data_IF_830243343842
#
_entry.id   IF_830243343842
#
_cell.length_a   1.000
_cell.length_b   1.000
_cell.length_c   1.000
_cell.angle_alpha   90.00
_cell.angle_beta   90.00
_cell.angle_gamma   90.00
#
_symmetry.space_group_name_H-M   'P 1'
#
loop_
_entity.id
_entity.type
_entity.pdbx_description
1 polymer ?
#
# COMPACT_ATOMS: atom_id res chain seq x y z
N UNK A 1 -27.44 53.43 -41.72
CA UNK A 1 -26.31 52.94 -41.30
C UNK A 1 -26.58 52.23 -40.18
N UNK A 2 -26.45 51.01 -40.19
CA UNK A 2 -26.73 49.73 -38.83
C UNK A 2 -25.30 49.24 -38.29
N UNK A 3 -24.81 49.55 -37.92
CA UNK A 3 -23.35 49.37 -36.75
C UNK A 3 -23.73 47.88 -35.86
N UNK A 4 -23.59 46.97 -36.76
CA UNK A 4 -23.48 45.42 -36.06
C UNK A 4 -22.28 45.52 -35.09
N UNK A 5 -22.58 45.12 -34.20
CA UNK A 5 -21.91 44.94 -32.72
C UNK A 5 -21.42 43.63 -32.63
N UNK A 6 -20.26 43.00 -33.32
CA UNK A 6 -19.91 41.45 -32.62
C UNK A 6 -19.39 41.50 -31.42
N UNK A 7 -20.18 40.44 -30.70
CA UNK A 7 -19.62 40.25 -29.57
C UNK A 7 -19.22 38.61 -29.68
N UNK A 8 -17.79 39.00 -29.05
CA UNK A 8 -16.39 37.89 -29.12
C UNK A 8 -16.71 37.43 -27.72
N UNK A 9 -17.70 36.57 -27.91
CA UNK A 9 -17.69 35.43 -26.09
C UNK A 9 -16.66 34.75 -26.64
N UNK A 10 -15.60 35.43 -25.42
CA UNK A 10 -14.37 34.47 -25.18
C UNK A 10 -14.70 33.20 -24.40
N UNK A 11 -14.67 31.82 -24.65
CA UNK A 11 -14.57 30.99 -23.89
C UNK A 11 -13.20 30.87 -23.14
N UNK A 12 -13.58 31.07 -21.79
CA UNK A 12 -12.55 30.60 -21.02
C UNK A 12 -12.29 29.85 -20.39
N UNK A 13 -11.90 28.19 -21.33
CA UNK A 13 -11.43 26.86 -21.44
C UNK A 13 -10.68 26.90 -19.69
N UNK A 14 -11.41 26.55 -18.72
CA UNK A 14 -10.70 26.39 -17.01
C UNK A 14 -9.98 24.66 -17.65
N UNK A 15 -8.73 24.96 -18.11
CA UNK A 15 -8.38 23.79 -17.96
C UNK A 15 -7.85 22.83 -16.81
N UNK A 16 -8.69 22.05 -16.08
CA UNK A 16 -9.20 21.15 -15.26
C UNK A 16 -7.54 20.59 -15.07
N UNK A 17 -6.12 20.30 -14.63
CA UNK A 17 -4.95 20.00 -14.50
C UNK A 17 -5.37 18.36 -13.66
N UNK A 18 -5.64 17.67 -14.66
CA UNK A 18 -5.56 15.75 -14.07
C UNK A 18 -4.18 16.28 -13.24
N UNK A 19 -4.62 15.48 -11.83
CA UNK A 19 -4.07 15.55 -10.94
C UNK A 19 -3.36 14.19 -11.29
N UNK A 20 -2.30 13.32 -11.63
CA UNK A 20 -1.73 12.17 -11.90
C UNK A 20 -1.53 11.26 -10.32
N UNK A 21 -2.32 10.30 -9.89
CA UNK A 21 -2.08 9.83 -9.11
C UNK A 21 -0.40 9.55 -9.03
N UNK A 22 0.22 9.85 -7.85
CA UNK A 22 1.74 9.72 -7.57
C UNK A 22 2.00 8.97 -6.46
N UNK A 23 3.03 8.10 -6.59
CA UNK A 23 3.38 7.03 -5.50
C UNK A 23 4.11 7.87 -4.63
N UNK A 24 3.28 7.81 -2.99
CA UNK A 24 3.60 8.56 -1.68
C UNK A 24 4.31 7.23 -1.17
N UNK A 25 4.42 6.17 -1.03
CA UNK A 25 5.08 5.07 -0.31
C UNK A 25 5.44 3.37 -1.00
N UNK A 26 6.82 3.19 -0.93
CA UNK A 26 6.26 1.68 -1.47
C UNK A 26 7.61 0.88 -0.75
N UNK A 27 7.55 -0.53 -0.70
CA UNK A 27 8.33 -1.11 -0.02
C UNK A 27 8.55 -2.37 -0.74
N UNK A 28 10.14 -2.76 -0.99
CA UNK A 28 10.75 -3.60 -2.17
C UNK A 28 11.35 -4.67 -1.27
N UNK A 29 11.74 -4.75 0.26
CA UNK A 29 11.92 -5.31 1.20
C UNK A 29 13.72 -5.90 0.75
N UNK A 30 14.14 -4.94 -0.55
CA UNK A 30 15.60 -5.59 -0.82
C UNK A 30 16.40 -4.16 -0.56
N UNK A 31 16.09 -2.92 -0.63
CA UNK A 31 17.03 -2.06 -0.49
C UNK A 31 16.87 -1.12 0.62
N UNK A 32 17.99 -0.88 1.01
CA UNK A 32 18.65 0.42 2.14
C UNK A 32 18.31 1.87 1.66
N UNK A 33 18.66 1.88 0.24
CA UNK A 33 18.64 3.08 -0.58
C UNK A 33 17.35 4.21 -0.30
N UNK A 34 17.76 5.13 -0.27
CA UNK A 34 16.81 6.18 0.18
C UNK A 34 16.13 6.00 1.45
N UNK A 35 16.40 5.48 2.51
CA UNK A 35 16.19 5.04 3.88
C UNK A 35 15.44 3.76 4.27
N UNK A 36 15.28 3.17 3.29
CA UNK A 36 14.20 1.76 3.45
C UNK A 36 15.05 0.92 4.45
N UNK A 37 14.13 0.11 4.38
CA UNK A 37 14.62 -1.55 5.21
C UNK A 37 14.93 -2.68 4.77
N UNK A 38 15.93 -3.24 4.59
CA UNK A 38 15.90 -4.77 3.05
C UNK A 38 15.93 -5.68 4.36
N UNK A 39 14.81 -6.79 4.22
CA UNK A 39 14.47 -7.71 4.75
C UNK A 39 15.84 -8.94 5.05
N UNK A 40 16.31 -9.17 6.25
CA UNK A 40 17.10 -9.91 6.56
C UNK A 40 16.69 -11.20 6.22
N UNK A 41 18.02 -12.35 6.24
CA UNK A 41 17.44 -13.11 6.04
C UNK A 41 16.52 -14.29 7.10
N UNK A 42 16.11 -15.43 6.72
CA UNK A 42 15.34 -15.76 7.74
C UNK A 42 15.94 -16.66 8.48
N UNK A 43 15.40 -16.54 9.89
CA UNK A 43 14.31 -16.26 10.51
C UNK A 43 14.26 -14.70 10.64
N UNK A 44 13.04 -14.08 9.84
CA UNK A 44 13.32 -12.50 10.56
C UNK A 44 13.59 -11.98 11.62
N UNK A 45 14.22 -10.70 11.33
CA UNK A 45 14.45 -10.10 12.92
C UNK A 45 13.99 -8.40 12.82
N UNK A 46 13.32 -8.46 11.99
CA UNK A 46 13.33 -6.89 11.67
C UNK A 46 11.60 -7.42 11.93
N UNK A 47 11.33 -6.00 12.37
CA UNK A 47 9.82 -5.74 13.38
C UNK A 47 8.99 -4.55 12.42
N UNK A 48 10.27 -3.57 11.63
CA UNK A 48 9.62 -2.41 11.40
C UNK A 48 9.95 -1.99 10.13
N UNK A 49 9.08 -1.82 8.98
CA UNK A 49 10.19 -1.63 7.90
C UNK A 49 9.51 -0.49 7.26
N UNK A 50 10.62 0.40 7.18
CA UNK A 50 10.70 2.09 6.76
C UNK A 50 10.77 2.00 5.20
N UNK A 51 9.63 2.81 4.44
CA UNK A 51 9.43 2.48 2.99
C UNK A 51 10.99 3.06 2.36
N UNK A 52 10.88 2.41 1.37
CA UNK A 52 11.98 2.33 0.21
C UNK A 52 11.98 3.73 -0.33
N UNK A 53 10.88 4.45 -0.59
CA UNK A 53 10.01 5.56 -1.49
C UNK A 53 9.21 6.34 -0.22
N UNK A 54 9.18 7.40 -0.50
CA UNK A 54 8.12 8.30 0.34
C UNK A 54 8.63 8.43 1.35
N UNK A 55 7.37 8.03 2.39
CA UNK A 55 7.23 7.69 3.67
C UNK A 55 6.24 6.79 4.49
N UNK A 56 6.39 6.07 5.48
CA UNK A 56 5.82 5.37 6.00
C UNK A 56 7.04 4.57 6.75
N UNK A 57 5.87 3.47 7.40
CA UNK A 57 6.09 2.48 8.30
C UNK A 57 5.43 1.56 8.13
N UNK A 58 5.93 0.24 8.10
CA UNK A 58 5.50 -1.06 8.03
C UNK A 58 5.91 -2.11 9.00
N UNK A 59 4.63 -2.11 10.62
CA UNK A 59 4.53 -2.87 11.84
C UNK A 59 4.59 -4.36 11.65
N UNK A 60 5.11 -5.23 12.27
CA UNK A 60 4.88 -7.00 12.62
C UNK A 60 5.05 -6.79 13.56
N UNK A 61 5.11 -6.20 15.18
CA UNK A 61 5.67 -5.97 16.59
C UNK A 61 4.05 -6.03 17.30
N UNK A 62 3.03 -6.05 16.69
CA UNK A 62 1.99 -5.80 17.69
C UNK A 62 1.80 -4.28 17.94
N UNK A 63 2.44 -3.30 17.74
CA UNK A 63 2.38 -1.94 17.96
C UNK A 63 1.42 -1.31 16.74
N UNK A 64 0.46 0.17 16.67
CA UNK A 64 -0.14 0.63 15.66
C UNK A 64 -1.52 -0.53 14.96
N UNK A 65 -1.95 -1.56 16.02
CA UNK A 65 -3.27 -2.73 15.49
C UNK A 65 -2.48 -3.53 14.48
N UNK A 66 -1.27 -3.32 14.38
CA UNK A 66 -0.62 -4.76 13.52
C UNK A 66 -0.68 -6.07 14.94
N UNK A 67 -0.48 -7.27 14.33
CA UNK A 67 -0.15 -8.27 15.36
C UNK A 67 1.04 -8.29 15.74
N UNK A 68 1.68 -9.16 16.79
CA UNK A 68 3.42 -9.38 16.65
C UNK A 68 3.78 -10.91 16.19
N UNK A 69 4.53 -11.30 15.51
CA UNK A 69 5.20 -11.89 14.77
C UNK A 69 5.91 -12.36 15.14
N UNK A 70 6.77 -12.15 16.58
CA UNK A 70 7.64 -12.56 16.76
C UNK A 70 7.67 -13.00 18.07
N UNK A 71 8.32 -13.70 18.59
CA UNK A 71 8.28 -15.06 19.52
C UNK A 71 8.71 -14.13 21.02
N UNK A 72 7.07 -14.42 21.69
CA UNK A 72 7.59 -13.15 23.37
C UNK A 72 8.54 -13.31 23.79
N UNK A 73 9.13 -14.82 24.28
CA UNK A 73 10.21 -14.99 25.38
C UNK A 73 11.90 -14.39 24.34
N UNK A 74 11.69 -14.29 23.10
CA UNK A 74 13.05 -13.38 22.74
C UNK A 74 13.01 -12.00 22.24
N UNK A 75 11.95 -11.87 21.43
CA UNK A 75 11.39 -10.99 20.91
C UNK A 75 12.50 -10.39 19.60
N UNK A 76 13.33 -11.42 18.92
CA UNK A 76 14.12 -11.41 18.09
C UNK A 76 13.98 -11.70 16.96
N UNK A 77 13.72 -13.09 16.97
CA UNK A 77 12.93 -13.86 15.90
C UNK A 77 11.61 -14.50 15.43
N UNK A 78 11.04 -14.76 14.32
CA UNK A 78 10.18 -15.17 13.76
C UNK A 78 9.82 -16.17 13.21
N UNK A 79 9.11 -17.13 13.46
CA UNK A 79 8.69 -18.39 12.71
C UNK A 79 7.74 -18.10 11.57
N UNK A 80 7.18 -17.03 11.73
CA UNK A 80 5.93 -16.71 11.15
C UNK A 80 6.43 -15.50 10.07
N UNK A 81 7.56 -14.66 9.86
CA UNK A 81 8.05 -13.97 8.98
C UNK A 81 9.18 -14.46 8.22
N UNK A 82 9.14 -14.97 7.27
CA UNK A 82 10.32 -14.99 6.40
C UNK A 82 11.08 -14.35 5.16
N UNK A 83 11.78 -14.18 4.90
CA UNK A 83 12.51 -13.81 3.28
C UNK A 83 12.30 -14.46 2.41
N UNK A 84 12.13 -14.55 1.16
CA UNK A 84 11.30 -15.21 -0.01
C UNK A 84 12.34 -14.80 -1.27
N UNK A 85 13.07 -15.61 -1.79
CA UNK A 85 13.72 -14.92 -3.25
C UNK A 85 13.04 -14.71 -4.38
N UNK A 86 13.07 -13.92 -4.96
CA UNK A 86 12.84 -13.34 -6.50
C UNK A 86 11.52 -13.12 -7.15
N UNK A 87 11.19 -12.03 -6.95
CA UNK A 87 10.43 -11.39 -8.01
C UNK A 87 10.41 -10.10 -8.55
N UNK A 88 10.25 -9.80 -9.60
CA UNK A 88 9.94 -8.26 -10.39
C UNK A 88 8.57 -7.84 -10.43
N UNK A 89 7.43 -8.40 -10.21
CA UNK A 89 6.21 -7.80 -11.03
C UNK A 89 5.93 -6.74 -9.43
N UNK A 90 5.19 -5.72 -10.13
CA UNK A 90 4.69 -4.54 -9.78
C UNK A 90 5.99 -3.82 -9.60
N UNK A 91 7.57 -3.93 -9.84
CA UNK A 91 8.68 -2.93 -10.14
C UNK A 91 7.86 -2.16 -10.89
N UNK A 92 7.82 -1.18 -10.29
CA UNK A 92 7.32 0.39 -11.24
C UNK A 92 7.94 1.41 -10.22
N UNK A 93 8.02 2.88 -10.76
CA UNK A 93 8.25 4.06 -9.64
C UNK A 93 9.35 4.28 -8.60
N UNK A 94 10.26 3.25 -9.25
CA UNK A 94 12.33 3.12 -8.43
C UNK A 94 12.30 2.04 -7.32
N UNK A 95 10.76 0.83 -7.84
CA UNK A 95 11.23 -0.50 -6.69
C UNK A 95 12.45 -0.99 -7.74
N UNK A 96 13.00 -1.50 -6.54
CA UNK A 96 13.86 -2.95 -7.03
C UNK A 96 13.40 -4.12 -8.08
N UNK A 97 14.61 -4.08 -9.06
CA UNK A 97 14.23 -5.11 -10.19
C UNK A 97 15.28 -6.69 -9.64
N UNK A 98 15.71 -6.55 -8.45
CA UNK A 98 16.85 -7.58 -8.36
C UNK A 98 15.75 -8.46 -7.89
N UNK A 99 16.33 -9.56 -8.21
CA UNK A 99 15.60 -11.15 -8.21
C UNK A 99 16.18 -12.35 -7.38
N UNK A 100 17.92 -11.65 -7.24
CA UNK A 100 18.79 -12.37 -6.75
C UNK A 100 18.51 -12.32 -5.02
N UNK A 101 18.90 -13.08 -4.19
CA UNK A 101 18.72 -12.77 -2.15
C UNK A 101 17.34 -13.00 -1.87
N UNK A 102 16.86 -12.35 -0.94
CA UNK A 102 15.89 -12.30 -0.33
C UNK A 102 15.21 -10.61 -1.13
N UNK A 103 13.22 -11.26 -1.92
CA UNK A 103 13.12 -10.08 -2.48
C UNK A 103 11.57 -10.25 -2.46
N UNK A 104 11.29 -11.13 -1.04
CA UNK A 104 9.82 -10.70 -1.19
C UNK A 104 10.10 -10.98 0.39
N UNK A 105 8.85 -10.63 1.41
CA UNK A 105 7.87 -10.78 2.45
C UNK A 105 7.57 -11.56 2.39
N UNK A 106 7.72 -12.77 3.26
CA UNK A 106 6.92 -14.11 3.17
C UNK A 106 5.98 -14.37 4.71
N UNK A 107 4.87 -14.06 4.73
CA UNK A 107 4.22 -14.57 6.04
C UNK A 107 3.92 -15.90 5.53
N UNK A 108 4.35 -16.73 7.05
CA UNK A 108 3.75 -18.55 7.03
C UNK A 108 3.30 -18.47 8.64
N UNK A 109 2.86 -19.58 7.97
CA UNK A 109 1.60 -20.58 8.75
C UNK A 109 2.16 -20.73 10.32
N UNK A 110 3.01 -20.56 10.68
CA UNK A 110 3.91 -20.66 11.83
C UNK A 110 3.79 -21.90 12.65
N UNK A 111 3.31 -21.94 13.83
CA UNK A 111 3.41 -23.40 14.53
C UNK A 111 2.00 -23.33 14.91
N UNK A 112 1.63 -24.65 14.82
CA UNK A 112 -0.24 -25.37 14.95
C UNK A 112 -0.21 -24.46 16.59
N UNK A 113 -1.41 -23.70 16.78
CA UNK A 113 -2.10 -23.32 17.70
C UNK A 113 -3.39 -23.97 18.49
N UNK A 114 -3.48 -24.19 19.69
CA UNK A 114 -4.49 -24.22 20.35
C UNK A 114 -5.78 -23.87 19.91
N UNK A 115 -6.97 -23.94 19.26
CA UNK A 115 -7.61 -25.50 18.49
C UNK A 115 -6.35 -26.29 17.59
N UNK A 116 -6.35 -27.61 17.82
CA UNK A 116 -5.58 -28.53 17.09
C UNK A 116 -5.94 -28.31 15.59
N UNK A 117 -5.00 -27.40 14.30
CA UNK A 117 -5.44 -27.42 13.17
C UNK A 117 -5.31 -25.91 13.10
N UNK A 118 -5.37 -25.09 14.02
CA UNK A 118 -4.82 -23.65 13.79
C UNK A 118 -3.57 -23.35 13.81
N UNK A 119 -3.34 -22.45 12.69
CA UNK A 119 -1.75 -22.10 12.89
C UNK A 119 -1.63 -20.49 13.37
N UNK A 120 -0.67 -20.48 13.85
CA UNK A 120 -0.51 -18.93 14.89
C UNK A 120 -0.38 -17.81 13.93
N UNK A 121 -0.23 -17.58 12.68
CA UNK A 121 -0.37 -16.53 11.84
C UNK A 121 -1.80 -16.73 11.24
N UNK A 122 -2.32 -17.48 11.04
CA UNK A 122 -4.28 -16.86 11.01
C UNK A 122 -4.59 -16.47 11.37
N UNK A 123 -5.00 -15.21 11.46
CA UNK A 123 -5.83 -13.92 11.96
C UNK A 123 -4.88 -13.20 12.18
N UNK A 124 -3.67 -13.17 12.02
CA UNK A 124 -2.76 -12.14 12.42
C UNK A 124 -2.41 -10.91 11.40
N UNK A 125 -2.30 -9.95 11.42
CA UNK A 125 -2.27 -8.65 10.67
C UNK A 125 -1.55 -8.03 10.93
N UNK A 126 -0.32 -7.65 9.63
CA UNK A 126 0.56 -6.49 9.34
C UNK A 126 -0.47 -4.84 8.74
N UNK A 127 0.14 -4.00 9.54
CA UNK A 127 0.29 -2.48 9.78
C UNK A 127 1.26 -2.10 8.96
N UNK A 128 0.79 -0.71 7.36
CA UNK A 128 1.05 0.13 7.05
C UNK A 128 0.77 1.17 7.47
N UNK A 129 1.66 2.37 8.06
CA UNK A 129 1.68 3.92 8.55
C UNK A 129 2.08 4.63 7.42
N UNK A 130 1.63 5.80 7.48
CA UNK A 130 1.70 6.89 6.29
C UNK A 130 0.83 8.01 6.21
N UNK A 131 1.17 8.97 5.90
CA UNK A 131 0.29 10.20 5.66
C UNK A 131 -0.43 10.82 4.46
N UNK A 132 -1.78 10.97 4.63
CA UNK A 132 -3.04 11.45 3.35
C UNK A 132 -2.83 12.96 3.41
N UNK A 133 -1.97 13.65 3.98
CA UNK A 133 -2.01 15.10 3.83
C UNK A 133 -2.35 15.95 2.55
N UNK A 134 -3.16 16.60 2.14
CA UNK A 134 -3.36 17.17 0.76
C UNK A 134 -3.37 15.90 -0.13
N UNK A 135 -3.60 14.98 0.26
CA UNK A 135 -4.05 13.85 -1.05
C UNK A 135 -5.33 12.84 -0.90
N UNK A 136 -5.45 12.47 -1.99
CA UNK A 136 -7.02 11.84 -2.03
C UNK A 136 -6.72 10.33 -2.91
N UNK A 137 -8.01 9.74 -3.10
CA UNK A 137 -7.92 8.85 -3.84
C UNK A 137 -6.38 7.87 -3.59
N UNK A 138 -6.50 6.98 -2.31
CA UNK A 138 -5.59 6.11 -1.79
C UNK A 138 -5.71 5.10 -2.92
N UNK A 139 -4.79 4.16 -3.72
CA UNK A 139 -4.98 3.16 -4.20
C UNK A 139 -3.22 2.43 -3.61
N UNK A 140 -3.34 1.25 -3.07
CA UNK A 140 -2.85 -0.01 -3.14
C UNK A 140 -2.67 -1.27 -3.75
N UNK A 141 -1.21 -1.25 -4.61
CA UNK A 141 -0.96 -2.86 -5.49
C UNK A 141 0.48 -3.47 -5.06
N UNK A 142 0.43 -4.43 -5.08
CA UNK A 142 1.44 -5.39 -4.66
C UNK A 142 1.53 -6.56 -5.54
N UNK A 143 2.67 -7.20 -5.54
CA UNK A 143 3.08 -8.54 -6.15
C UNK A 143 2.15 -9.56 -5.03
N UNK A 144 1.84 -10.62 -5.09
CA UNK A 144 1.28 -11.40 -3.98
C UNK A 144 1.49 -13.08 -5.03
N UNK A 145 1.78 -14.20 -4.04
CA UNK A 145 1.53 -15.49 -4.35
C UNK A 145 1.22 -16.42 -2.80
N UNK A 146 0.42 -17.56 -3.18
CA UNK A 146 0.64 -18.29 -1.70
C UNK A 146 1.50 -19.87 -2.06
N UNK A 147 1.52 -20.65 -1.46
CA UNK A 147 1.57 -22.15 -1.62
C UNK A 147 0.44 -22.57 -1.06
N UNK A 148 0.18 -23.88 -1.68
CA UNK A 148 -0.76 -24.31 -1.49
C UNK A 148 -1.48 -24.62 -0.16
N UNK A 149 -0.90 -24.73 0.83
CA UNK A 149 -1.26 -24.40 1.47
C UNK A 149 -1.07 -23.33 2.72
N UNK A 150 -0.94 -22.27 1.85
CA UNK A 150 -0.55 -21.19 2.72
C UNK A 150 -2.26 -20.65 2.59
N UNK A 151 -2.51 -19.14 3.06
CA UNK A 151 -3.64 -18.18 3.08
C UNK A 151 -4.31 -17.65 1.85
N UNK A 152 -5.74 -18.37 2.31
CA UNK A 152 -6.33 -18.26 0.92
C UNK A 152 -7.32 -16.82 0.49
N UNK A 153 -6.92 -16.16 1.75
CA UNK A 153 -7.67 -14.61 2.20
C UNK A 153 -6.93 -13.95 3.13
N UNK A 154 -6.67 -12.57 2.04
CA UNK A 154 -5.98 -11.22 2.80
C UNK A 154 -7.22 -10.76 3.15
N UNK A 155 -7.48 -9.87 4.11
CA UNK A 155 -8.86 -8.88 4.17
C UNK A 155 -8.02 -7.57 4.83
N UNK A 156 -8.51 -6.45 3.58
CA UNK A 156 -7.41 -5.18 3.57
C UNK A 156 -8.54 -4.77 4.82
N UNK A 157 -8.25 -3.54 5.54
CA UNK A 157 -9.03 -2.49 6.36
C UNK A 157 -8.36 -1.59 6.61
N UNK A 158 -8.77 -0.04 6.59
CA UNK A 158 -7.90 1.11 6.79
C UNK A 158 -8.99 1.81 7.94
N UNK A 159 -8.11 2.71 8.83
CA UNK A 159 -7.70 3.01 9.63
C UNK A 159 -7.26 4.69 9.68
N UNK A 160 -7.77 5.99 10.41
CA UNK A 160 -7.11 7.08 10.41
C UNK A 160 -6.26 7.15 11.77
N UNK A 161 -7.20 6.69 13.29
CA UNK A 161 -6.46 6.48 14.23
C UNK A 161 -5.49 5.06 14.99
N UNK A 162 -5.64 3.93 13.94
CA UNK A 162 -4.95 2.86 14.54
C UNK A 162 -5.32 1.86 15.07
N UNK A 163 -6.73 2.19 16.06
CA UNK A 163 -7.62 1.38 16.77
C UNK A 163 -9.44 0.95 16.11
N UNK A 164 -9.72 2.30 15.76
CA UNK A 164 -11.40 1.56 14.60
C UNK A 164 -10.51 1.56 13.45
N UNK A 165 -11.31 0.48 12.80
CA UNK A 165 -11.30 -0.27 11.59
C UNK A 165 -12.34 -0.70 10.94
N UNK A 166 -12.26 0.42 9.40
CA UNK A 166 -12.92 0.06 8.27
C UNK A 166 -12.63 -0.54 7.25
N UNK A 167 -13.56 -1.90 6.35
CA UNK A 167 -13.25 -2.84 5.36
C UNK A 167 -12.76 -1.76 4.06
N UNK A 168 -11.71 -2.29 3.83
CA UNK A 168 -11.35 -2.05 2.02
C UNK A 168 -11.00 -2.81 1.09
N UNK A 169 -10.97 -3.86 1.36
CA UNK A 169 -11.11 -5.23 0.28
C UNK A 169 -10.96 -6.40 0.74
N UNK A 170 -11.66 -7.37 0.24
CA UNK A 170 -11.06 -8.64 0.66
C UNK A 170 -10.42 -9.01 -0.78
N UNK A 171 -9.51 -9.74 -0.75
CA UNK A 171 -8.58 -10.24 -1.68
C UNK A 171 -8.64 -11.95 -1.08
N UNK A 172 -9.28 -12.88 -2.30
CA UNK A 172 -9.20 -14.28 -2.28
C UNK A 172 -8.69 -14.74 -3.83
N UNK A 173 -8.20 -15.92 -3.98
CA UNK A 173 -7.97 -16.45 -4.95
C UNK A 173 -6.55 -15.99 -5.52
N UNK A 174 -5.38 -15.80 -4.33
CA UNK A 174 -4.13 -15.57 -4.88
C UNK A 174 -3.41 -17.02 -5.66
N UNK A 175 -3.10 -16.25 -6.61
CA UNK A 175 -2.49 -17.39 -7.30
C UNK A 175 -1.58 -18.43 -6.52
N UNK A 176 -0.65 -19.77 -7.26
CA UNK A 176 0.25 -20.53 -6.23
C UNK A 176 1.52 -19.70 -7.41
N UNK A 177 1.73 -18.92 -8.02
CA UNK A 177 2.94 -18.42 -8.38
C UNK A 177 2.94 -16.92 -8.34
N UNK A 178 3.97 -15.97 -8.53
CA UNK A 178 4.25 -14.94 -9.39
C UNK A 178 4.62 -15.03 -10.79
N UNK A 179 4.27 -16.26 -11.29
CA UNK A 179 4.78 -16.33 -12.92
C UNK A 179 3.89 -15.66 -13.50
N UNK A 180 4.33 -14.69 -14.24
CA UNK A 180 4.20 -14.19 -15.36
C UNK A 180 2.65 -14.27 -16.32
N UNK A 181 1.60 -14.66 -15.56
CA UNK A 181 0.20 -14.69 -16.15
C UNK A 181 0.07 -13.65 -15.76
N UNK A 182 -1.00 -12.70 -16.31
CA UNK A 182 -1.70 -11.35 -16.22
C UNK A 182 -2.76 -11.67 -14.71
N UNK A 183 -2.69 -12.68 -14.08
CA UNK A 183 -3.70 -12.69 -13.21
C UNK A 183 -2.61 -13.25 -12.13
N UNK A 184 -3.40 -12.33 -10.90
CA UNK A 184 -2.92 -12.81 -9.42
C UNK A 184 -1.15 -12.58 -9.14
N UNK A 185 -0.57 -11.82 -10.29
CA UNK A 185 1.00 -10.85 -10.03
C UNK A 185 0.58 -9.61 -9.04
N UNK A 186 -0.32 -9.21 -9.10
CA UNK A 186 -0.49 -7.97 -8.38
C UNK A 186 -1.84 -7.63 -7.72
N UNK A 187 -1.96 -7.55 -6.63
CA UNK A 187 -3.22 -7.39 -6.41
C UNK A 187 -3.45 -5.72 -6.14
N UNK A 188 -4.73 -4.96 -6.73
CA UNK A 188 -4.84 -3.64 -6.41
C UNK A 188 -6.38 -3.84 -5.61
N UNK A 189 -6.02 -2.89 -4.60
CA UNK A 189 -7.04 -2.63 -3.97
C UNK A 189 -7.78 -1.31 -4.42
N UNK A 190 -9.01 -1.04 -3.54
CA UNK A 190 -10.32 0.24 -4.68
C UNK A 190 -9.25 1.30 -3.16
N UNK A 191 -10.08 2.07 -3.53
CA UNK A 191 -9.82 3.82 -3.45
C UNK A 191 -10.72 3.64 -1.91
N UNK A 192 -9.30 4.07 -0.94
CA UNK A 192 -10.77 4.00 1.05
C UNK A 192 -10.22 5.42 0.82
N UNK A 193 -11.22 6.11 0.61
CA UNK A 193 -12.05 7.41 0.45
C UNK A 193 -11.85 8.03 2.06
N UNK A 194 -12.00 7.17 2.73
CA UNK A 194 -12.25 7.51 4.60
C UNK A 194 -10.88 7.87 4.94
N UNK A 195 -9.83 7.73 3.85
CA UNK A 195 -8.21 8.44 4.27
C UNK A 195 -7.98 9.30 3.67
N UNK A 196 -8.61 9.71 2.26
CA UNK A 196 -8.61 11.47 2.44
C UNK A 196 -8.33 12.45 3.12
N UNK A 197 -7.50 13.20 2.86
CA UNK A 197 -6.50 14.25 3.46
C UNK A 197 -6.52 14.01 5.02
N UNK A 198 -6.09 12.68 5.91
CA UNK A 198 -5.89 12.48 6.65
C UNK A 198 -4.53 12.67 7.38
N UNK A 199 -4.45 13.27 8.27
CA UNK A 199 -2.47 13.61 8.69
C UNK A 199 -1.75 12.30 8.94
N UNK A 200 -3.06 11.18 9.75
CA UNK A 200 -2.35 10.02 9.65
C UNK A 200 -3.22 8.95 8.88
N UNK A 201 -2.60 8.47 8.52
CA UNK A 201 -3.34 7.34 7.78
C UNK A 201 -2.94 5.65 7.68
N UNK A 202 -3.55 4.68 8.39
CA UNK A 202 -3.41 2.81 8.21
C UNK A 202 -4.20 2.42 7.37
N UNK A 203 -3.01 1.28 6.52
CA UNK A 203 -3.88 0.11 5.61
C UNK A 203 -3.43 -1.34 6.87
N UNK A 204 -4.33 -1.80 6.90
CA UNK A 204 -4.13 -3.04 7.75
C UNK A 204 -4.42 -4.84 6.84
N UNK A 205 -3.48 -4.84 6.58
CA UNK A 205 -4.05 -6.71 6.23
C UNK A 205 -3.59 -7.96 7.05
N UNK A 206 -5.03 -9.12 7.24
CA UNK A 206 -5.01 -9.59 8.11
C UNK A 206 -5.02 -11.39 7.01
N UNK A 207 -4.26 -11.81 7.57
CA UNK A 207 -4.01 -13.57 6.61
C UNK A 207 -5.32 -14.56 7.58
N UNK A 208 -5.68 -14.84 6.75
CA UNK A 208 -6.83 -16.59 7.12
C UNK A 208 -6.55 -18.03 5.92
N UNK A 209 -6.78 -18.71 6.36
CA UNK A 209 -7.03 -20.05 5.47
C UNK A 209 -5.38 -20.65 5.14
N UNK A 210 -4.59 -20.32 5.85
CA UNK A 210 -3.31 -21.41 5.97
C UNK A 210 -3.89 -22.08 7.03
N UNK A 211 -3.49 -23.65 6.00
CA UNK A 211 -3.46 -25.19 6.79
C UNK A 211 -2.29 -25.95 6.78
N UNK A 212 -1.00 -25.25 6.86
CA UNK A 212 0.12 -25.74 7.22
C UNK A 212 0.86 -24.41 7.66
N UNK A 213 1.98 -25.28 8.72
CA UNK A 213 2.51 -24.34 9.25
C UNK A 213 3.78 -23.60 8.41
N UNK A 214 4.51 -24.58 6.90
CA UNK A 214 4.90 -23.98 6.13
C UNK A 214 4.17 -23.36 4.98
N UNK A 215 2.87 -23.84 5.40
CA UNK A 215 1.95 -22.82 3.92
C UNK A 215 2.22 -21.26 4.06
N UNK A 216 2.20 -20.42 2.92
CA UNK A 216 3.14 -19.24 3.16
C UNK A 216 2.11 -17.98 1.99
N UNK A 217 2.64 -16.60 2.19
CA UNK A 217 1.84 -16.01 1.36
C UNK A 217 3.05 -15.22 1.32
N UNK A 218 3.79 -15.07 -0.16
CA UNK A 218 4.77 -14.24 -0.67
C UNK A 218 4.19 -12.76 -0.84
N UNK A 219 4.76 -11.49 0.07
CA UNK A 219 4.26 -10.53 -1.11
C UNK A 219 5.54 -9.48 -0.95
N UNK A 220 5.28 -8.48 -2.45
CA UNK A 220 6.41 -7.85 -2.86
C UNK A 220 6.31 -6.48 -3.44
N UNK A 221 6.88 -5.63 -3.55
CA UNK A 221 6.92 -4.32 -4.41
C UNK A 221 5.66 -3.34 -3.68
N UNK A 222 5.03 -3.50 -2.54
CA UNK A 222 4.10 -2.55 -2.22
C UNK A 222 4.20 -1.32 -2.98
N UNK A 223 2.99 -1.03 -3.27
CA UNK A 223 3.03 0.68 -4.12
C UNK A 223 1.78 1.17 -3.33
N UNK A 224 1.60 2.48 -2.89
CA UNK A 224 0.65 3.31 -2.16
C UNK A 224 0.75 4.88 -2.95
N UNK A 225 -0.40 4.56 -3.55
CA UNK A 225 0.01 6.08 -4.91
C UNK A 225 -1.63 6.85 -4.03
N UNK A 226 -1.60 8.29 -4.50
CA UNK A 226 -2.69 8.57 -3.98
C UNK A 226 -2.50 10.31 -4.94
N UNK A 227 -3.81 11.10 -5.24
CA UNK A 227 -4.18 11.67 -5.71
C UNK A 227 -3.44 13.64 -5.22
N UNK A 228 -3.10 14.32 -5.47
CA UNK A 228 -2.90 15.41 -4.79
C UNK A 228 -3.93 16.76 -4.81
N UNK A 229 -4.59 16.74 -3.66
CA UNK A 229 -5.66 17.59 -3.36
C UNK A 229 -5.47 19.12 -3.82
N UNK A 230 -6.30 19.67 -4.77
CA UNK A 230 -5.29 21.01 -5.21
C UNK A 230 -5.56 21.95 -3.77
N UNK A 231 -4.80 23.15 -4.07
CA UNK A 231 -5.13 23.69 -2.90
C UNK A 231 -6.24 25.07 -3.23
N UNK A 232 -7.12 25.04 -2.34
CA UNK A 232 -8.25 25.76 -2.22
C UNK A 232 -8.38 27.48 -3.27
N UNK A 233 -6.44 28.21 -2.76
CA UNK A 233 -6.31 29.21 -3.18
C UNK A 233 -6.05 29.43 -5.09
N UNK A 234 -5.28 27.81 -5.66
CA UNK A 234 -5.03 27.54 -6.74
C UNK A 234 -6.74 28.01 -7.83
N UNK A 235 -7.51 27.63 -8.00
CA UNK A 235 -8.95 27.86 -7.65
C UNK A 235 -9.27 29.56 -7.78
N UNK A 236 -9.41 29.45 -6.43
CA UNK A 236 -9.19 31.06 -6.54
C UNK A 236 -8.61 32.09 -7.28
N UNK A 237 -7.39 32.02 -7.32
CA UNK A 237 -6.62 32.42 -8.41
C UNK A 237 -7.15 32.83 -9.65
N UNK A 238 -7.64 31.91 -10.16
CA UNK A 238 -8.08 31.54 -11.84
C UNK A 238 -9.12 32.33 -11.38
N UNK A 239 -10.02 32.47 -10.66
CA UNK A 239 -11.44 33.20 -10.57
C UNK A 239 -10.95 34.67 -10.32
N UNK A 240 -10.08 34.88 -9.80
CA UNK A 240 -10.16 36.57 -9.62
C UNK A 240 -8.89 37.39 -10.87
N UNK A 241 -8.28 36.30 -11.87
CA UNK A 241 -7.47 36.37 -12.55
C UNK A 241 -8.51 36.89 -13.96
N UNK A 242 -9.44 36.28 -14.16
CA UNK A 242 -10.29 35.90 -14.96
C UNK A 242 -11.49 37.52 -14.95
N UNK A 243 -11.77 37.75 -13.47
CA UNK A 243 -12.39 38.75 -12.88
C UNK A 243 -11.43 40.01 -13.42
N UNK A 244 -10.35 40.48 -13.39
CA UNK A 244 -9.85 41.17 -13.46
C UNK A 244 -9.40 41.57 -14.98
N UNK A 245 -9.21 40.43 -16.00
CA UNK A 245 -8.79 40.35 -17.17
C UNK A 245 -10.44 40.93 -17.80
N UNK A 246 -11.45 40.87 -17.24
CA UNK A 246 -13.12 41.41 -18.03
C UNK A 246 -12.97 42.65 -17.62
N UNK A 247 -12.43 43.46 -16.65
CA UNK A 247 -12.26 44.99 -16.10
C UNK A 247 -11.66 46.02 -16.97
N UNK A 248 -10.33 45.18 -17.66
CA UNK A 248 -9.69 46.25 -18.76
C UNK A 248 -10.29 46.02 -20.15
N UNK A 249 -11.52 45.84 -20.56
CA UNK A 249 -12.13 46.16 -21.83
C UNK A 249 -13.66 47.19 -21.34
#
# INVERSE_FOLDING_TARGET
MIKASLFAAGLCSVLASTVSAGMIAQWDFQTTTTGGTALAAAPATQKLFVANFGAGSLYLDGTNGSSDFFEPATGTTSTEINGFGGTTLNATGGMSTVTTGIAALAVVGGAASVPAGTFGANGKAMVFKFSMSGLSNLSVSYAVQRTASGFTTQQWDYSTDGTNWSSAATITGIGLSFAGGTTNVASTLGVASGLNNAATAYMRVTFTGATSATGNNRMDNFQFNADAVPAPGAIALIGVAGLVARRRR
#
